data_IF_451009724326
#
_entry.id   IF_451009724326
#
_cell.length_a   1.000
_cell.length_b   1.000
_cell.length_c   1.000
_cell.angle_alpha   90.00
_cell.angle_beta   90.00
_cell.angle_gamma   90.00
#
_symmetry.space_group_name_H-M   'P 1'
#
loop_
_entity.id
_entity.type
_entity.pdbx_description
1 polymer ?
#
# COMPACT_ATOMS: atom_id res chain seq x y z
N UNK A 1 -21.17 0.72 1.29
CA UNK A 1 -20.65 0.85 0.50
C UNK A 1 -19.26 0.76 0.70
N UNK A 2 -18.06 0.46 0.15
CA UNK A 2 -16.79 0.78 -0.14
C UNK A 2 -16.28 2.35 -0.37
N UNK A 3 -15.94 3.45 0.07
CA UNK A 3 -15.67 4.70 -0.26
C UNK A 3 -14.79 4.70 -0.95
N UNK A 4 -15.16 5.07 -1.99
CA UNK A 4 -14.34 5.35 -3.72
C UNK A 4 -13.34 6.42 -3.23
N UNK A 5 -12.12 5.93 -3.78
CA UNK A 5 -10.90 6.82 -3.65
C UNK A 5 -11.42 7.76 -4.17
N UNK A 6 -11.27 9.12 -4.09
CA UNK A 6 -11.30 10.05 -4.82
C UNK A 6 -9.90 10.30 -6.27
N UNK A 7 -11.02 9.65 -7.24
CA UNK A 7 -10.22 9.52 -8.47
C UNK A 7 -9.45 11.07 -9.30
N UNK A 8 -9.71 12.14 -8.56
CA UNK A 8 -9.52 13.31 -9.07
C UNK A 8 -7.98 13.75 -8.92
N UNK A 9 -7.60 13.59 -7.58
CA UNK A 9 -5.88 13.18 -7.74
C UNK A 9 -4.85 12.72 -8.48
N UNK A 10 -5.51 11.87 -9.16
CA UNK A 10 -5.01 11.22 -10.17
C UNK A 10 -4.94 12.05 -11.69
N UNK A 11 -3.59 12.13 -12.63
CA UNK A 11 -3.12 13.07 -13.04
C UNK A 11 -3.12 12.17 -14.74
N UNK A 12 -3.99 11.97 -15.74
CA UNK A 12 -3.63 11.38 -16.68
C UNK A 12 -2.58 11.96 -17.39
N UNK A 13 -1.44 11.28 -18.28
CA UNK A 13 -0.85 11.92 -19.45
C UNK A 13 -1.45 11.16 -20.84
N UNK A 14 -0.83 12.21 -22.15
CA UNK A 14 -1.61 12.19 -22.91
C UNK A 14 -1.17 10.55 -23.65
N UNK A 15 -0.08 10.21 -22.85
CA UNK A 15 0.70 9.03 -23.32
C UNK A 15 0.24 7.45 -22.96
N UNK A 16 -0.75 7.88 -21.57
CA UNK A 16 -1.42 6.83 -20.96
C UNK A 16 -0.86 6.01 -19.80
N UNK A 17 -0.47 7.35 -19.32
CA UNK A 17 0.70 7.06 -17.85
C UNK A 17 -0.49 7.85 -16.58
N UNK A 18 -0.49 7.36 -15.30
CA UNK A 18 -0.92 8.33 -14.56
C UNK A 18 0.06 8.37 -13.17
N UNK A 19 0.16 9.63 -12.78
CA UNK A 19 0.67 9.91 -11.22
C UNK A 19 -0.31 10.70 -10.95
N UNK A 20 0.38 11.37 -9.07
CA UNK A 20 -0.63 11.89 -8.27
C UNK A 20 -0.33 13.40 -8.73
N UNK A 21 -1.53 14.19 -8.74
CA UNK A 21 -0.88 15.74 -8.60
C UNK A 21 -0.04 16.26 -7.28
N UNK A 22 1.15 16.76 -7.99
CA UNK A 22 2.18 17.13 -7.13
C UNK A 22 1.67 17.70 -6.04
N UNK A 23 0.95 18.68 -6.06
CA UNK A 23 -0.12 19.51 -5.42
C UNK A 23 -1.08 19.10 -4.12
N UNK A 24 -1.17 18.08 -4.88
CA UNK A 24 -2.46 17.12 -3.47
C UNK A 24 -1.20 15.96 -3.05
N UNK A 25 0.01 15.63 -3.26
CA UNK A 25 0.46 14.65 -3.23
C UNK A 25 0.64 14.56 -1.26
N UNK A 26 1.05 15.56 -0.88
CA UNK A 26 1.45 15.85 0.27
C UNK A 26 0.27 15.72 1.34
N UNK A 27 -1.17 15.99 0.79
CA UNK A 27 -1.84 15.92 1.74
C UNK A 27 -2.64 14.28 1.36
N UNK A 28 -2.29 14.07 0.39
CA UNK A 28 -3.42 12.36 0.08
C UNK A 28 -2.47 10.96 0.45
N UNK A 29 -1.11 11.06 0.25
CA UNK A 29 -0.22 10.41 0.80
C UNK A 29 1.25 10.38 1.80
N UNK A 30 1.13 11.91 1.79
CA UNK A 30 2.37 11.93 3.20
C UNK A 30 1.99 13.21 3.99
N UNK A 31 1.12 12.93 4.60
CA UNK A 31 0.79 13.72 5.80
C UNK A 31 1.58 14.06 7.04
N UNK A 32 2.39 12.30 7.12
CA UNK A 32 3.05 12.15 8.38
C UNK A 32 4.73 12.56 8.20
N UNK A 33 4.58 13.11 6.84
CA UNK A 33 5.90 13.42 6.69
C UNK A 33 6.48 14.53 6.70
N UNK A 34 8.16 14.94 6.85
CA UNK A 34 8.28 16.38 6.69
C UNK A 34 8.37 16.82 5.39
N UNK A 35 7.81 18.27 5.24
CA UNK A 35 7.08 18.90 4.13
C UNK A 35 8.15 18.75 2.98
N UNK A 36 9.58 18.84 3.45
CA UNK A 36 11.06 18.84 2.22
C UNK A 36 10.94 17.59 1.90
N UNK A 37 10.56 16.48 2.72
CA UNK A 37 10.39 14.72 1.62
C UNK A 37 9.54 14.62 1.07
N UNK A 38 7.95 14.86 1.39
CA UNK A 38 7.18 14.53 0.74
C UNK A 38 7.24 15.74 -0.60
N UNK A 39 7.52 16.73 -0.83
CA UNK A 39 8.00 17.38 -1.71
C UNK A 39 8.95 17.25 -2.69
N UNK A 40 10.12 16.45 -2.61
CA UNK A 40 11.34 15.50 -2.79
C UNK A 40 10.64 14.29 -3.52
N UNK A 41 9.68 13.54 -2.65
CA UNK A 41 8.82 12.23 -3.30
C UNK A 41 7.83 12.64 -4.32
N UNK A 42 7.18 13.94 -4.32
CA UNK A 42 6.18 14.40 -5.40
C UNK A 42 6.80 14.39 -6.76
N UNK A 43 8.25 15.40 -6.33
CA UNK A 43 8.78 15.59 -7.96
C UNK A 43 9.56 14.56 -8.59
N UNK A 44 9.69 12.89 -7.63
CA UNK A 44 10.20 11.77 -7.99
C UNK A 44 9.50 11.18 -8.62
N UNK A 45 8.27 11.24 -8.75
CA UNK A 45 6.98 9.92 -9.07
C UNK A 45 7.30 9.67 -10.18
N UNK A 46 7.36 8.10 -10.19
CA UNK A 46 7.42 7.14 -11.24
C UNK A 46 5.81 7.10 -12.00
N UNK A 47 5.69 7.47 -13.14
CA UNK A 47 4.61 7.41 -13.92
C UNK A 47 4.32 6.34 -13.88
N UNK A 48 2.76 5.76 -13.74
CA UNK A 48 2.17 4.07 -13.73
C UNK A 48 1.50 3.89 -15.18
N UNK A 49 2.03 3.11 -16.51
CA UNK A 49 0.74 3.09 -17.16
C UNK A 49 -0.30 2.65 -16.61
N UNK A 50 -1.90 3.19 -16.88
CA UNK A 50 -2.99 3.14 -16.88
C UNK A 50 -3.58 1.73 -16.99
N UNK A 51 -3.47 1.33 -17.89
CA UNK A 51 -3.44 0.06 -18.87
C UNK A 51 -3.07 -1.34 -17.54
N UNK A 52 -2.12 -0.62 -16.47
CA UNK A 52 -1.49 -1.56 -15.43
C UNK A 52 -2.78 -1.91 -14.41
N UNK A 53 -3.61 -0.78 -14.24
CA UNK A 53 -5.06 -0.90 -13.42
C UNK A 53 -5.91 -1.83 -14.07
N UNK A 54 -6.28 -2.44 -15.33
CA UNK A 54 -7.08 -2.85 -16.13
C UNK A 54 -6.49 -4.58 -16.66
N UNK A 55 -5.41 -4.77 -16.06
CA UNK A 55 -4.38 -6.32 -16.45
C UNK A 55 -4.95 -6.99 -15.94
N UNK A 56 -5.16 -8.20 -15.80
CA UNK A 56 -5.93 -9.39 -15.29
C UNK A 56 -5.06 -10.03 -14.94
N UNK A 57 -4.96 -10.09 -13.13
CA UNK A 57 -4.26 -11.34 -12.89
C UNK A 57 -4.21 -12.41 -12.53
N UNK A 58 -3.56 -13.14 -13.93
CA UNK A 58 -3.86 -14.37 -14.11
C UNK A 58 -3.66 -15.71 -12.85
N UNK A 59 -2.50 -15.08 -11.97
CA UNK A 59 -1.91 -15.80 -10.96
C UNK A 59 -2.40 -15.22 -9.56
N UNK A 60 -2.84 -15.97 -8.56
CA UNK A 60 -2.68 -14.81 -7.13
C UNK A 60 -1.71 -15.90 -5.71
N UNK A 61 -0.90 -15.57 -6.03
CA UNK A 61 0.03 -16.57 -5.23
C UNK A 61 -0.65 -16.59 -3.93
N UNK A 62 -1.36 -15.49 -3.08
CA UNK A 62 -2.29 -15.33 -1.95
C UNK A 62 -2.94 -16.26 -1.68
N UNK A 63 -3.44 -17.03 -2.92
CA UNK A 63 -4.43 -18.27 -2.83
C UNK A 63 -3.69 -19.62 -1.58
N UNK A 64 -2.58 -19.48 -2.35
CA UNK A 64 -1.59 -20.68 -1.84
C UNK A 64 -0.66 -20.31 -1.21
N UNK A 65 -0.14 -19.36 -0.52
CA UNK A 65 0.64 -18.77 0.46
C UNK A 65 0.42 -17.93 1.31
N UNK A 66 1.02 -17.71 2.52
CA UNK A 66 0.95 -17.19 3.95
C UNK A 66 0.99 -15.51 3.45
N UNK A 67 -0.19 -14.55 3.29
CA UNK A 67 0.11 -13.24 3.52
C UNK A 67 -0.15 -12.38 4.92
N UNK A 68 0.34 -11.72 4.78
CA UNK A 68 0.21 -10.38 5.39
C UNK A 68 0.55 -9.06 5.35
N UNK A 69 -0.61 -8.08 5.75
CA UNK A 69 -1.04 -6.72 5.32
C UNK A 69 -0.84 -5.98 6.40
N UNK A 70 -0.43 -4.37 5.78
CA UNK A 70 -0.40 -4.00 6.81
C UNK A 70 -1.51 -3.00 6.33
N UNK A 71 -2.49 -2.57 7.17
CA UNK A 71 -3.67 -1.32 7.18
C UNK A 71 -3.05 0.02 7.53
N UNK A 72 -2.68 0.95 6.92
CA UNK A 72 -2.66 2.46 7.06
C UNK A 72 -3.86 3.07 7.38
N UNK A 73 -4.44 3.35 9.00
CA UNK A 73 -5.88 3.76 9.38
C UNK A 73 -5.60 5.25 9.15
N UNK A 74 -5.02 6.00 8.75
CA UNK A 74 -5.03 7.46 8.27
C UNK A 74 -5.18 7.96 7.09
N UNK A 75 -4.72 6.39 5.75
CA UNK A 75 -4.85 6.76 5.10
C UNK A 75 -5.51 7.30 4.01
N UNK A 76 -5.35 8.44 3.02
CA UNK A 76 -6.17 9.09 3.03
C UNK A 76 -6.00 8.82 0.85
N UNK A 77 -4.85 8.25 0.46
CA UNK A 77 -4.83 7.31 -0.93
C UNK A 77 -5.62 5.97 -1.11
N UNK A 78 -5.73 5.37 -0.42
CA UNK A 78 -6.08 3.92 -0.56
C UNK A 78 -7.60 3.84 1.26
N UNK A 79 -8.26 4.04 0.74
CA UNK A 79 -9.43 4.02 2.09
C UNK A 79 -9.06 2.52 2.86
N UNK A 80 -8.90 2.90 4.04
CA UNK A 80 -8.27 1.73 4.77
C UNK A 80 -9.98 0.77 4.52
N UNK A 81 -11.14 0.92 5.17
CA UNK A 81 -11.75 -0.07 4.66
C UNK A 81 -11.51 -0.81 3.61
N UNK A 82 -11.75 -0.15 2.42
CA UNK A 82 -11.04 -1.37 1.37
C UNK A 82 -10.08 -2.10 1.38
N UNK A 83 -8.67 -1.51 1.81
CA UNK A 83 -7.33 -2.50 2.34
C UNK A 83 -8.25 -3.63 2.79
N UNK A 84 -9.07 -3.38 4.22
CA UNK A 84 -9.32 -4.53 4.93
C UNK A 84 -10.02 -5.57 4.38
N UNK A 85 -11.37 -5.07 3.51
CA UNK A 85 -11.62 -5.97 2.62
C UNK A 85 -10.79 -6.40 1.91
N UNK A 86 -10.08 -6.31 1.31
CA UNK A 86 -8.84 -7.06 0.08
C UNK A 86 -8.35 -8.30 0.97
N UNK A 87 -7.91 -7.13 2.05
CA UNK A 87 -6.92 -8.27 3.20
C UNK A 87 -7.30 -9.62 3.52
N UNK A 88 -9.14 -9.29 4.07
CA UNK A 88 -9.84 -10.22 4.72
C UNK A 88 -10.00 -11.26 3.20
N UNK A 89 -10.66 -10.57 2.09
CA UNK A 89 -10.16 -11.60 0.77
C UNK A 89 -9.64 -12.36 0.83
N UNK A 90 -8.42 -11.70 0.63
CA UNK A 90 -7.00 -12.77 0.27
C UNK A 90 -6.55 -13.85 1.59
N UNK A 91 -7.39 -13.68 2.96
CA UNK A 91 -6.44 -14.50 3.99
C UNK A 91 -5.45 -14.08 4.63
N UNK A 92 -5.43 -12.68 4.65
CA UNK A 92 -4.03 -12.43 5.37
C UNK A 92 -4.47 -11.64 6.52
N UNK A 93 -2.93 -12.18 7.31
CA UNK A 93 -3.20 -11.85 8.69
C UNK A 93 -2.64 -10.30 8.86
N UNK A 94 -3.58 -9.36 9.58
CA UNK A 94 -3.56 -7.88 9.06
C UNK A 94 -3.33 -7.36 10.17
N UNK A 95 -2.30 -6.38 10.29
CA UNK A 95 -1.81 -5.67 11.29
C UNK A 95 -2.53 -3.81 10.80
N UNK A 96 -2.67 -3.45 11.74
CA UNK A 96 -3.33 -1.79 11.67
C UNK A 96 -2.09 -1.26 11.96
N UNK A 97 -1.98 0.38 11.38
CA UNK A 97 -0.82 1.54 12.19
C UNK A 97 -1.54 2.38 12.29
N UNK A 98 -1.50 3.45 12.85
CA UNK A 98 -1.82 4.68 12.93
C UNK A 98 -0.98 5.86 11.84
N UNK A 99 -1.16 5.55 10.42
CA UNK A 99 -0.29 6.31 9.47
C UNK A 99 -1.00 6.71 8.17
N UNK A 100 -0.49 7.87 7.60
CA UNK A 100 -0.41 7.52 5.84
C UNK A 100 -0.16 6.46 5.08
N UNK A 101 -0.58 6.92 3.63
CA UNK A 101 -0.15 5.55 2.68
C UNK A 101 1.34 5.29 2.68
N UNK A 102 2.30 6.21 2.99
CA UNK A 102 3.48 6.01 3.30
C UNK A 102 4.34 5.54 4.68
N UNK A 103 3.50 4.51 4.89
CA UNK A 103 3.88 4.27 6.61
C UNK A 103 5.10 3.78 6.61
N UNK A 104 5.40 2.74 5.54
CA UNK A 104 7.02 2.17 5.39
C UNK A 104 7.88 3.24 5.58
N UNK A 105 8.03 4.61 5.34
CA UNK A 105 8.89 5.63 5.20
C UNK A 105 8.57 6.36 7.04
N UNK A 106 7.21 6.56 6.96
CA UNK A 106 6.95 7.26 8.19
C UNK A 106 6.80 6.19 9.89
N UNK A 107 6.95 5.23 9.71
CA UNK A 107 7.09 4.23 10.84
C UNK A 107 7.56 2.91 10.22
N UNK A 108 9.03 2.86 9.81
CA UNK A 108 9.85 1.85 9.37
C UNK A 108 10.10 1.01 10.29
N UNK A 109 9.80 0.71 12.06
CA UNK A 109 10.22 0.35 13.00
C UNK A 109 9.62 -0.57 12.98
N UNK A 110 7.70 -0.37 13.18
CA UNK A 110 6.47 -0.84 12.72
C UNK A 110 6.39 -1.72 11.59
N UNK A 111 6.88 -1.51 10.69
CA UNK A 111 7.19 -2.29 9.23
C UNK A 111 8.18 -3.14 9.38
N UNK A 112 8.90 -3.00 10.05
CA UNK A 112 10.09 -4.00 10.07
C UNK A 112 9.59 -5.19 11.23
N UNK A 113 8.80 -4.82 12.22
CA UNK A 113 8.52 -5.91 13.32
C UNK A 113 7.27 -6.66 11.95
N UNK A 114 6.65 -6.07 11.90
CA UNK A 114 5.68 -6.74 11.21
C UNK A 114 6.15 -7.99 10.00
N UNK A 115 7.16 -7.37 9.39
CA UNK A 115 7.98 -8.42 8.31
C UNK A 115 8.50 -9.50 8.77
N UNK A 116 9.37 -9.03 9.64
CA UNK A 116 9.90 -10.16 10.72
C UNK A 116 9.59 -10.91 11.39
N UNK A 117 8.37 -11.00 11.71
CA UNK A 117 7.13 -11.37 12.15
C UNK A 117 6.01 -12.52 11.55
N UNK A 118 6.09 -12.15 10.03
CA UNK A 118 5.45 -12.73 8.77
C UNK A 118 7.40 -13.83 8.53
N UNK A 119 7.90 -13.41 8.41
CA UNK A 119 9.72 -14.34 8.43
C UNK A 119 9.36 -15.46 9.02
N UNK A 120 9.14 -15.19 10.40
CA UNK A 120 9.45 -16.45 11.72
C UNK A 120 8.31 -17.51 11.09
N UNK A 121 7.13 -17.05 10.96
CA UNK A 121 5.93 -17.50 11.44
C UNK A 121 5.72 -18.76 9.98
N UNK A 122 6.36 -18.41 8.96
CA UNK A 122 6.39 -19.55 7.51
C UNK A 122 8.12 -19.55 7.83
N UNK A 123 9.26 -19.35 8.04
CA UNK A 123 10.46 -20.25 8.81
C UNK A 123 10.31 -21.23 9.45
N UNK A 124 9.09 -20.84 10.87
CA UNK A 124 8.81 -21.95 11.89
C UNK A 124 8.19 -23.08 11.25
N UNK A 125 7.90 -23.32 10.66
CA UNK A 125 6.65 -24.19 9.34
C UNK A 125 8.05 -24.53 8.76
N UNK A 126 8.74 -24.37 8.14
CA UNK A 126 9.96 -25.31 7.39
C UNK A 126 10.21 -26.71 8.46
N UNK A 127 10.85 -25.96 9.26
CA UNK A 127 11.75 -26.96 10.45
C UNK A 127 10.95 -27.97 11.26
N UNK A 128 9.55 -27.96 11.21
CA UNK A 128 8.82 -29.14 11.38
C UNK A 128 8.31 -30.11 10.11
N UNK A 129 8.42 -29.92 9.15
CA UNK A 129 8.01 -30.94 8.25
C UNK A 129 9.04 -31.89 7.28
N UNK A 130 10.46 -32.23 8.31
CA UNK A 130 11.35 -33.08 8.20
C UNK A 130 11.03 -33.75 9.32
#
# INVERSE_FOLDING_TARGET
MLGEVPSSDLKPTKDGFIFIDPTKFAADVATDLPPAQAEYMSNSQMPVAAAAFDAPATVAAWRDKPSYGIVATADHALNPMLARWMYKRSGAEITEIKANHLVYISQPGAVASVIETAARSVGGNATKAQ
#
